data_IF_607907719193
#
_entry.id   IF_607907719193
#
_cell.length_a   1.000
_cell.length_b   1.000
_cell.length_c   1.000
_cell.angle_alpha   90.00
_cell.angle_beta   90.00
_cell.angle_gamma   90.00
#
_symmetry.space_group_name_H-M   'P 1'
#
loop_
_entity.id
_entity.type
_entity.pdbx_description
1 polymer ?
#
# COMPACT_ATOMS: atom_id res chain seq x y z
N UNK A 1 -2.78 62.79 -52.57
CA UNK A 1 -1.66 61.86 -52.12
C UNK A 1 -2.08 60.83 -51.08
N UNK A 2 -3.31 59.98 -50.94
CA UNK A 2 -3.55 59.02 -49.64
C UNK A 2 -2.75 58.28 -48.68
N UNK A 3 -2.07 58.36 -47.67
CA UNK A 3 -1.56 57.11 -47.06
C UNK A 3 -2.40 56.02 -46.66
N UNK A 4 -1.69 54.47 -46.67
CA UNK A 4 -1.78 53.48 -46.86
C UNK A 4 -2.48 53.34 -45.35
N UNK A 5 -3.46 52.68 -45.24
CA UNK A 5 -3.68 52.46 -43.93
C UNK A 5 -2.87 51.12 -43.29
N UNK A 6 -2.20 50.82 -42.16
CA UNK A 6 -1.74 49.37 -41.75
C UNK A 6 -2.19 48.63 -41.10
N UNK A 7 -3.13 47.27 -41.83
CA UNK A 7 -3.56 46.37 -40.83
C UNK A 7 -3.09 45.96 -39.63
N UNK A 8 -3.77 45.94 -38.76
CA UNK A 8 -3.09 45.26 -37.09
C UNK A 8 -3.12 43.73 -37.81
N UNK A 9 -1.90 42.77 -37.28
CA UNK A 9 -1.78 41.62 -37.18
C UNK A 9 -2.27 41.39 -36.11
N UNK A 10 -2.82 39.73 -36.42
CA UNK A 10 -3.64 39.13 -35.46
C UNK A 10 -2.19 38.44 -34.63
N UNK A 11 -2.54 38.06 -33.33
CA UNK A 11 -1.63 37.14 -33.03
C UNK A 11 -2.14 36.21 -32.57
N UNK A 12 -1.32 35.38 -33.10
CA UNK A 12 -1.12 33.93 -33.19
C UNK A 12 -1.48 32.99 -31.63
N UNK A 13 -3.05 32.48 -31.25
CA UNK A 13 -3.24 31.81 -30.70
C UNK A 13 -2.75 30.60 -30.58
N UNK A 14 -1.49 30.93 -29.94
CA UNK A 14 -1.02 29.58 -29.23
C UNK A 14 -2.05 28.48 -28.58
N UNK A 15 -2.08 27.69 -28.88
CA UNK A 15 -2.94 26.45 -28.26
C UNK A 15 -2.00 25.94 -27.58
N UNK A 16 -2.20 25.96 -26.50
CA UNK A 16 -1.85 25.13 -24.92
C UNK A 16 -2.36 23.68 -25.48
N UNK A 17 -1.83 22.66 -25.18
CA UNK A 17 -1.70 21.65 -25.46
C UNK A 17 -2.00 21.02 -23.94
N UNK A 18 -2.91 20.47 -23.86
CA UNK A 18 -3.07 20.29 -21.92
C UNK A 18 -2.25 18.89 -22.07
N UNK A 19 -1.62 19.45 -21.11
CA UNK A 19 -0.40 18.49 -20.26
C UNK A 19 -1.16 17.47 -19.31
N UNK A 20 -1.89 16.60 -19.92
CA UNK A 20 -3.35 16.24 -19.24
C UNK A 20 -2.71 14.53 -19.18
N UNK A 21 -2.56 14.09 -18.24
CA UNK A 21 -2.76 12.32 -17.70
C UNK A 21 -2.24 11.41 -18.39
N UNK A 22 -0.30 11.32 -18.07
CA UNK A 22 0.57 10.26 -18.37
C UNK A 22 1.02 9.53 -17.02
N UNK A 23 0.18 9.48 -15.88
CA UNK A 23 0.35 8.82 -14.75
C UNK A 23 -0.32 7.81 -14.41
N UNK A 24 -0.86 6.99 -15.08
CA UNK A 24 -1.60 5.82 -14.69
C UNK A 24 -1.43 4.75 -15.08
N UNK A 25 -0.98 3.84 -16.00
CA UNK A 25 -0.40 3.07 -16.25
C UNK A 25 0.52 1.94 -15.99
N UNK A 26 1.11 2.52 -14.59
CA UNK A 26 1.98 1.55 -13.17
C UNK A 26 1.63 0.87 -12.48
N UNK A 27 -0.02 1.80 -12.12
CA UNK A 27 -0.74 0.64 -11.15
C UNK A 27 -1.62 -0.17 -11.60
N UNK A 28 -1.47 -0.19 -12.81
CA UNK A 28 -2.52 -1.78 -13.08
C UNK A 28 -1.54 -3.05 -13.14
N UNK A 29 -0.66 -3.30 -12.63
CA UNK A 29 0.03 -4.40 -12.95
C UNK A 29 0.02 -5.19 -11.30
N UNK A 30 -0.96 -4.99 -10.09
CA UNK A 30 -0.79 -4.98 -9.10
C UNK A 30 -2.44 -6.19 -8.40
N UNK A 31 -2.62 -6.56 -9.60
CA UNK A 31 -3.75 -7.25 -9.22
C UNK A 31 -3.86 -8.64 -9.21
N UNK A 32 -2.44 -9.30 -8.46
CA UNK A 32 -2.84 -10.65 -8.40
C UNK A 32 -3.22 -11.00 -7.33
N UNK A 33 -4.52 -11.56 -7.69
CA UNK A 33 -5.70 -12.10 -6.16
C UNK A 33 -5.12 -12.64 -5.84
N UNK A 34 -5.40 -12.39 -4.22
CA UNK A 34 -5.02 -13.69 -3.24
C UNK A 34 -5.49 -14.70 -3.54
N UNK A 35 -4.28 -15.78 -3.20
CA UNK A 35 -4.91 -17.48 -3.24
C UNK A 35 -4.96 -17.42 -1.60
N UNK A 36 -6.23 -18.27 -1.81
CA UNK A 36 -6.76 -19.17 -0.85
C UNK A 36 -6.69 -20.01 -1.05
N UNK A 37 -5.56 -20.55 0.07
CA UNK A 37 -5.13 -22.29 -0.04
C UNK A 37 -5.18 -23.03 0.98
N UNK A 38 -6.22 -24.38 1.18
CA UNK A 38 -6.71 -25.23 1.88
C UNK A 38 -5.76 -25.96 1.98
N UNK A 39 -4.77 -25.68 2.94
CA UNK A 39 -3.70 -26.96 3.36
C UNK A 39 -4.04 -27.85 4.21
N UNK A 40 -3.79 -28.90 3.67
CA UNK A 40 -4.01 -30.14 4.76
C UNK A 40 -2.87 -30.25 5.81
N UNK A 41 -3.00 -30.53 6.29
CA UNK A 41 -2.09 -30.22 7.52
C UNK A 41 -1.78 -28.59 8.31
N UNK A 42 -0.78 -28.47 9.73
CA UNK A 42 -0.55 -27.38 10.19
C UNK A 42 0.19 -25.91 9.02
N UNK A 43 -0.13 -25.10 8.84
CA UNK A 43 -0.11 -24.16 8.22
C UNK A 43 1.05 -23.54 8.22
N UNK A 44 2.01 -23.71 9.96
CA UNK A 44 3.02 -23.27 10.48
C UNK A 44 4.48 -23.87 9.44
N UNK A 45 4.35 -25.37 9.21
CA UNK A 45 4.92 -25.96 8.22
C UNK A 45 5.37 -25.79 7.13
N UNK A 46 4.52 -24.50 6.68
CA UNK A 46 4.77 -24.13 5.78
C UNK A 46 5.25 -22.96 5.02
N UNK A 47 5.72 -21.90 6.38
CA UNK A 47 6.21 -20.74 6.45
C UNK A 47 7.03 -20.51 6.00
N UNK A 48 7.64 -19.59 4.91
CA UNK A 48 8.46 -19.10 4.43
C UNK A 48 9.74 -18.80 5.64
N UNK A 49 11.17 -19.25 4.82
CA UNK A 49 12.37 -18.92 6.31
C UNK A 49 12.40 -17.42 5.83
N UNK A 50 12.33 -16.86 5.02
CA UNK A 50 11.93 -15.27 5.30
C UNK A 50 10.80 -14.55 5.68
N UNK A 51 9.40 -15.28 6.17
CA UNK A 51 8.74 -14.37 6.99
C UNK A 51 9.08 -13.98 8.42
N UNK A 52 8.61 -13.04 8.01
CA UNK A 52 8.86 -12.34 9.45
C UNK A 52 7.47 -12.45 10.25
N UNK A 53 7.13 -12.67 11.35
CA UNK A 53 6.04 -12.63 12.20
C UNK A 53 5.57 -11.14 12.77
N UNK A 54 4.53 -10.71 12.66
CA UNK A 54 3.89 -9.59 13.26
C UNK A 54 3.31 -9.55 14.12
N UNK A 55 2.31 -10.58 14.35
CA UNK A 55 2.39 -11.33 15.68
C UNK A 55 1.74 -13.16 15.24
N UNK A 56 1.27 -13.59 16.75
CA UNK A 56 0.96 -14.93 16.99
C UNK A 56 0.35 -15.06 18.28
N UNK A 57 -0.73 -15.72 17.60
CA UNK A 57 -1.68 -16.38 18.78
C UNK A 57 -2.38 -17.48 18.68
N UNK A 58 -2.91 -18.04 19.99
CA UNK A 58 -3.74 -19.24 20.47
C UNK A 58 -4.72 -19.21 19.55
N UNK A 59 -5.34 -20.25 18.91
CA UNK A 59 -6.52 -19.92 18.14
C UNK A 59 -7.22 -21.19 18.21
N UNK A 60 -8.68 -21.14 17.75
CA UNK A 60 -9.48 -22.70 18.03
C UNK A 60 -9.00 -23.67 17.35
N UNK A 61 -8.22 -24.98 17.73
CA UNK A 61 -7.58 -25.88 16.95
C UNK A 61 -6.22 -25.53 16.79
N UNK A 62 -5.31 -24.51 17.03
CA UNK A 62 -4.18 -24.67 16.47
C UNK A 62 -3.80 -23.19 16.80
N UNK A 63 -3.48 -22.36 15.64
CA UNK A 63 -2.40 -20.90 15.89
C UNK A 63 -3.02 -20.09 15.17
N UNK A 64 -3.13 -18.81 15.11
CA UNK A 64 -3.44 -17.81 14.14
C UNK A 64 -2.38 -16.88 14.11
N UNK A 65 -1.55 -16.49 12.91
CA UNK A 65 -0.58 -15.86 12.75
C UNK A 65 -0.60 -14.51 11.64
N UNK A 66 -0.52 -13.33 11.69
CA UNK A 66 -0.56 -12.84 10.61
C UNK A 66 1.48 -12.40 10.54
N UNK A 67 1.91 -12.41 9.20
CA UNK A 67 3.32 -11.90 8.67
C UNK A 67 3.81 -11.70 7.56
N UNK A 68 4.85 -10.97 6.80
CA UNK A 68 4.96 -10.33 5.87
C UNK A 68 6.19 -11.22 5.32
N UNK A 69 6.21 -11.11 4.15
CA UNK A 69 7.55 -12.18 3.24
C UNK A 69 7.64 -11.00 1.70
N UNK A 70 8.62 -11.66 0.77
CA UNK A 70 9.01 -11.19 -0.27
C UNK A 70 9.11 -9.39 -0.36
N UNK A 71 9.32 -9.04 0.32
CA UNK A 71 9.04 -6.96 0.88
C UNK A 71 10.37 -6.79 -0.75
N UNK A 72 9.61 -6.04 -1.56
CA UNK A 72 11.00 -5.82 -3.13
C UNK A 72 10.32 -4.13 -3.42
N UNK A 73 11.19 -3.57 -3.40
CA UNK A 73 10.96 -1.89 -3.85
C UNK A 73 10.74 -2.00 -5.31
N UNK A 74 9.89 -1.13 -5.69
CA UNK A 74 9.30 -0.82 -6.98
C UNK A 74 9.98 0.14 -7.95
N UNK A 75 10.76 -0.81 -9.18
CA UNK A 75 11.75 0.05 -9.97
C UNK A 75 11.22 1.62 -9.90
N UNK A 76 9.98 1.96 -10.52
CA UNK A 76 9.41 2.75 -10.95
C UNK A 76 9.18 3.82 -10.16
N UNK A 77 8.75 3.77 -9.04
CA UNK A 77 8.68 4.52 -7.52
C UNK A 77 9.42 3.76 -6.57
N UNK A 78 10.51 4.48 -5.97
CA UNK A 78 11.30 4.48 -4.58
C UNK A 78 10.80 4.17 -3.26
N UNK A 79 9.34 5.09 -3.47
CA UNK A 79 8.86 4.80 -2.30
C UNK A 79 7.63 4.37 -1.86
N UNK A 80 7.03 2.83 -2.95
CA UNK A 80 6.72 1.97 -3.38
C UNK A 80 7.13 0.59 -2.85
N UNK A 81 6.87 -0.09 -2.11
CA UNK A 81 7.18 -1.99 -1.80
C UNK A 81 6.18 -2.46 -2.42
N UNK A 82 6.16 -3.67 -2.59
CA UNK A 82 5.54 -5.08 -2.85
C UNK A 82 6.05 -5.85 -1.94
N UNK A 83 4.88 -6.39 -1.59
CA UNK A 83 5.06 -7.94 -0.28
C UNK A 83 3.90 -8.42 -0.82
N UNK A 84 4.18 -9.83 0.26
CA UNK A 84 3.39 -10.64 0.41
C UNK A 84 2.82 -10.42 1.86
N UNK A 85 1.77 -11.35 2.03
CA UNK A 85 0.94 -11.00 3.34
C UNK A 85 0.66 -12.41 3.90
N UNK A 86 0.95 -12.69 5.19
CA UNK A 86 0.91 -14.13 5.04
C UNK A 86 -0.38 -14.12 6.60
N UNK A 87 -1.59 -14.73 5.98
CA UNK A 87 -2.41 -14.64 7.09
C UNK A 87 -2.52 -15.92 7.16
N UNK A 88 -2.78 -16.45 8.52
CA UNK A 88 -2.36 -17.96 8.75
C UNK A 88 -3.89 -18.10 9.50
N UNK A 89 -4.65 -19.56 9.67
CA UNK A 89 -5.56 -19.73 10.42
C UNK A 89 -5.13 -21.49 10.66
N UNK A 90 -5.53 -22.23 11.62
CA UNK A 90 -5.57 -23.49 11.34
C UNK A 90 -6.09 -24.09 10.19
N UNK A 91 -5.69 -24.81 9.49
CA UNK A 91 -6.29 -25.40 8.34
C UNK A 91 -6.84 -24.49 7.17
N UNK A 92 -6.20 -22.95 7.22
CA UNK A 92 -6.74 -22.39 6.13
C UNK A 92 -5.13 -21.33 6.34
N UNK A 93 -4.51 -21.17 5.03
CA UNK A 93 -3.47 -20.15 4.85
C UNK A 93 -3.96 -19.25 3.36
N UNK A 94 -4.18 -18.06 3.87
CA UNK A 94 -4.11 -16.87 2.77
C UNK A 94 -3.07 -16.06 2.47
N UNK A 95 -2.58 -16.01 1.33
CA UNK A 95 -1.39 -14.99 0.68
C UNK A 95 -1.87 -14.45 0.07
N UNK A 96 -1.41 -13.33 0.25
CA UNK A 96 -2.09 -11.93 -0.33
C UNK A 96 -0.68 -11.36 -1.53
N UNK A 97 -0.52 -10.52 -2.17
CA UNK A 97 0.09 -9.60 -2.66
C UNK A 97 -0.48 -8.37 -2.56
N UNK A 98 0.25 -7.46 -1.95
CA UNK A 98 0.31 -6.59 -1.31
C UNK A 98 0.99 -5.43 -1.70
N UNK A 99 1.08 -3.89 -1.58
CA UNK A 99 2.08 -2.54 -1.93
C UNK A 99 1.41 -1.81 -0.46
N UNK A 100 2.62 -0.90 0.06
CA UNK A 100 2.75 0.00 0.52
C UNK A 100 3.85 1.10 -0.02
N UNK A 101 3.18 1.88 0.30
CA UNK A 101 3.74 3.39 0.09
C UNK A 101 4.45 3.96 1.58
N UNK A 102 6.21 4.46 1.50
CA UNK A 102 6.35 5.29 2.68
C UNK A 102 6.84 6.28 2.20
N UNK A 103 6.08 7.23 1.76
CA UNK A 103 6.10 8.18 1.49
C UNK A 103 5.22 8.88 2.62
N UNK A 104 6.34 9.95 3.41
CA UNK A 104 5.53 10.48 4.96
C UNK A 104 3.99 11.35 4.29
N UNK A 105 4.06 12.19 3.24
CA UNK A 105 3.22 12.90 3.09
C UNK A 105 2.36 12.16 2.70
N UNK A 106 2.21 10.38 1.96
CA UNK A 106 0.95 9.90 1.68
C UNK A 106 1.52 8.32 1.88
N UNK A 107 1.43 8.01 3.20
CA UNK A 107 1.38 6.84 3.95
C UNK A 107 0.34 5.80 3.29
N UNK A 108 0.37 5.00 2.71
CA UNK A 108 -0.86 4.18 2.21
C UNK A 108 -0.26 2.46 2.20
N UNK A 109 -1.42 1.90 2.33
CA UNK A 109 -1.77 0.29 2.05
C UNK A 109 -2.72 0.05 0.79
N UNK A 110 -2.08 -0.82 0.07
CA UNK A 110 -2.83 -1.32 -1.13
C UNK A 110 -3.17 -2.65 -0.78
N UNK A 111 -4.48 -3.10 -0.94
CA UNK A 111 -4.90 -4.80 -1.20
C UNK A 111 -6.27 -4.51 -2.13
N UNK A 112 -6.03 -6.05 -2.24
CA UNK A 112 -7.14 -6.38 -3.53
C UNK A 112 -8.34 -7.56 -2.56
N UNK A 113 -9.72 -7.54 -2.58
CA UNK A 113 -10.74 -8.44 -2.51
C UNK A 113 -10.51 -9.51 -3.68
N UNK A 114 -10.02 -8.61 -5.01
CA UNK A 114 -10.29 -9.91 -5.85
C UNK A 114 -11.07 -9.32 -7.11
N UNK A 115 -11.88 -8.14 -6.61
CA UNK A 115 -12.58 -7.48 -7.67
C UNK A 115 -11.88 -6.11 -7.68
N UNK A 116 -12.06 -5.73 -6.21
CA UNK A 116 -11.69 -3.73 -6.04
C UNK A 116 -10.37 -4.12 -5.55
N UNK A 117 -9.32 -2.80 -5.76
CA UNK A 117 -8.29 -2.47 -5.07
C UNK A 117 -9.24 -1.66 -4.02
N UNK A 118 -8.55 -1.49 -2.76
CA UNK A 118 -8.75 -1.37 -1.61
C UNK A 118 -7.26 -0.46 -1.60
N UNK A 119 -7.18 0.85 -1.12
CA UNK A 119 -6.59 1.70 -0.73
C UNK A 119 -7.06 2.44 0.59
N UNK A 120 -5.97 2.20 1.51
CA UNK A 120 -5.75 2.69 3.00
C UNK A 120 -5.42 3.67 3.06
N UNK A 121 -5.81 5.16 3.37
CA UNK A 121 -4.28 6.36 3.51
C UNK A 121 -4.20 5.82 5.42
N UNK A 122 -2.82 5.78 5.51
CA UNK A 122 -2.23 5.18 6.83
C UNK A 122 -1.99 6.66 7.75
N UNK A 123 -1.81 7.07 8.76
CA UNK A 123 -1.41 7.93 9.93
C UNK A 123 -0.19 7.29 10.79
N UNK A 124 1.07 6.79 10.56
CA UNK A 124 1.70 5.72 11.33
C UNK A 124 2.17 7.10 12.37
N UNK A 125 2.24 8.56 12.52
CA UNK A 125 2.35 9.26 13.74
C UNK A 125 1.06 8.94 14.39
N UNK A 126 0.05 8.97 14.36
CA UNK A 126 -1.36 8.92 15.02
C UNK A 126 -2.09 7.70 15.82
N UNK A 127 -2.97 8.23 16.15
CA UNK A 127 -3.76 7.02 16.93
C UNK A 127 -4.15 5.66 16.03
N UNK A 128 -3.22 4.59 17.05
CA UNK A 128 -3.23 2.98 16.93
C UNK A 128 -4.84 2.45 17.32
N UNK A 129 -5.64 1.86 16.58
CA UNK A 129 -6.81 1.30 17.55
C UNK A 129 -6.84 0.04 16.43
N UNK A 130 -7.45 -1.18 17.84
CA UNK A 130 -7.34 -2.60 17.00
C UNK A 130 -8.19 -2.75 15.77
N UNK A 131 -8.73 -1.70 14.89
CA UNK A 131 -9.13 -2.29 13.76
C UNK A 131 -8.75 -1.26 12.69
N UNK A 132 -7.60 -0.90 12.83
CA UNK A 132 -6.11 -0.11 12.00
C UNK A 132 -4.71 -1.27 12.49
N UNK A 133 -4.76 -1.84 13.48
CA UNK A 133 -4.04 -1.82 13.78
C UNK A 133 -2.57 -2.80 12.71
N UNK A 134 -3.64 -3.90 12.07
CA UNK A 134 -2.92 -4.74 12.06
C UNK A 134 -2.24 -4.35 10.03
N UNK A 135 -3.01 -2.95 9.86
CA UNK A 135 -2.68 -1.83 8.31
C UNK A 135 -1.33 -1.28 8.69
N UNK A 136 -0.91 -0.88 10.27
CA UNK A 136 0.18 -0.19 10.31
C UNK A 136 1.04 -1.42 10.51
N UNK A 137 0.82 -2.71 11.21
CA UNK A 137 1.82 -3.33 11.78
C UNK A 137 2.60 -4.09 9.83
N UNK A 138 1.48 -4.39 8.89
CA UNK A 138 2.08 -4.61 7.59
C UNK A 138 2.79 -3.27 7.08
N UNK A 139 2.01 -2.84 7.23
CA UNK A 139 3.28 -1.25 6.46
C UNK A 139 4.36 -0.72 7.37
N UNK A 140 4.53 -0.84 8.57
CA UNK A 140 5.64 -0.65 9.33
C UNK A 140 6.83 -1.70 8.78
N UNK A 141 6.61 -3.19 8.58
CA UNK A 141 7.36 -4.24 8.30
C UNK A 141 7.77 -4.14 6.63
N UNK A 142 7.17 -3.34 6.01
CA UNK A 142 7.29 -2.86 4.85
C UNK A 142 8.01 -2.07 4.26
N UNK A 143 8.30 -0.52 5.28
CA UNK A 143 8.69 0.17 5.09
C UNK A 143 9.92 0.29 5.87
N UNK A 144 9.97 -0.13 6.67
CA UNK A 144 10.98 0.06 7.65
C UNK A 144 11.10 -0.71 8.90
N UNK A 145 11.67 -1.98 7.67
CA UNK A 145 11.66 -3.36 8.75
C UNK A 145 12.61 -3.56 9.96
N UNK A 146 13.26 -2.55 10.25
CA UNK A 146 13.78 -2.58 11.64
C UNK A 146 12.76 -2.83 12.76
N UNK A 147 11.47 -1.88 12.79
CA UNK A 147 10.50 -2.32 13.21
C UNK A 147 9.14 -2.99 13.35
N UNK A 148 9.51 -4.45 12.47
CA UNK A 148 9.00 -4.86 12.08
C UNK A 148 8.08 -6.32 13.36
N UNK A 149 6.87 -5.93 13.94
CA UNK A 149 6.45 -6.72 14.79
C UNK A 149 6.19 -6.04 15.99
N UNK A 150 7.05 -4.42 16.00
CA UNK A 150 6.37 -3.67 16.82
C UNK A 150 4.94 -3.14 17.52
N UNK A 151 4.62 -2.88 18.42
CA UNK A 151 3.37 -2.16 18.67
C UNK A 151 3.10 -0.91 17.83
N UNK A 152 2.63 -0.99 16.73
CA UNK A 152 2.67 0.69 15.90
C UNK A 152 2.24 1.58 17.02
N UNK A 153 1.27 1.61 17.94
CA UNK A 153 0.55 2.69 18.89
C UNK A 153 2.17 2.54 19.68
N UNK A 154 3.52 2.12 19.93
CA UNK A 154 4.38 2.64 20.52
C UNK A 154 5.19 3.44 19.56
N UNK A 155 4.83 3.48 18.56
CA UNK A 155 5.89 3.73 17.56
C UNK A 155 5.62 5.18 16.48
N UNK A 156 4.71 5.67 17.61
CA UNK A 156 4.20 7.10 17.34
C UNK A 156 5.64 8.41 17.01
N UNK A 157 6.31 8.26 18.06
CA UNK A 157 7.29 9.45 18.09
C UNK A 157 8.13 9.08 17.40
N UNK A 158 8.72 7.79 16.73
CA UNK A 158 9.74 7.23 16.16
C UNK A 158 8.69 7.20 14.55
N UNK A 159 7.71 7.54 14.84
CA UNK A 159 6.91 7.94 13.10
C UNK A 159 7.13 9.42 13.03
N UNK A 160 6.77 10.28 14.16
CA UNK A 160 7.37 11.60 13.45
C UNK A 160 8.99 12.19 13.12
N UNK A 161 10.09 11.19 13.72
CA UNK A 161 11.47 11.51 13.49
C UNK A 161 11.50 10.94 12.54
N UNK A 162 11.03 10.19 11.62
CA UNK A 162 10.93 9.41 10.55
C UNK A 162 10.07 10.63 9.16
N UNK A 163 9.63 11.97 9.87
CA UNK A 163 8.65 12.71 8.52
C UNK A 163 7.54 12.73 8.75
N UNK A 164 6.73 11.72 9.25
CA UNK A 164 5.06 10.99 9.41
C UNK A 164 4.42 12.32 10.29
N UNK A 165 3.53 13.59 9.89
CA UNK A 165 3.25 14.25 10.69
C UNK A 165 2.48 14.34 12.28
N UNK A 166 1.76 12.63 11.99
CA UNK A 166 0.87 12.56 12.53
C UNK A 166 -0.50 13.04 12.46
N UNK A 167 -0.41 13.94 11.32
CA UNK A 167 -2.14 14.92 11.44
C UNK A 167 -2.79 14.39 9.74
N UNK A 168 -2.33 13.30 8.96
CA UNK A 168 -2.72 12.47 8.30
C UNK A 168 -4.68 11.89 8.45
N UNK A 169 -5.15 12.03 7.84
CA UNK A 169 -6.74 11.75 8.32
C UNK A 169 -6.14 10.25 7.87
N UNK A 170 -6.72 9.32 8.19
CA UNK A 170 -6.56 7.84 7.97
C UNK A 170 -8.30 7.59 6.72
N UNK A 171 -7.91 6.91 5.52
CA UNK A 171 -9.15 7.30 4.53
C UNK A 171 -9.20 5.29 4.23
N UNK A 172 -10.56 5.48 3.89
CA UNK A 172 -10.46 3.73 2.66
C UNK A 172 -11.16 4.10 1.42
N UNK A 173 -10.79 4.03 0.14
CA UNK A 173 -11.02 4.53 -0.68
C UNK A 173 -11.00 2.66 -1.63
N UNK A 174 -12.35 2.68 -2.09
CA UNK A 174 -12.92 1.43 -2.79
C UNK A 174 -12.42 1.80 -4.89
N UNK A 175 -11.35 1.46 -5.24
CA UNK A 175 -11.51 1.34 -6.84
C UNK A 175 -11.29 0.52 -7.86
N UNK A 176 -12.53 0.14 -8.13
CA UNK A 176 -12.85 -0.82 -9.09
C UNK A 176 -11.97 -1.31 -9.69
N UNK A 177 -11.85 -2.66 -9.96
CA UNK A 177 -10.74 -3.48 -10.30
C UNK A 177 -10.68 -3.02 -12.09
N UNK A 178 -9.82 -3.02 -12.83
CA UNK A 178 -10.07 -3.25 -14.63
C UNK A 178 -10.76 -4.25 -14.75
N UNK A 179 -11.90 -4.42 -14.72
CA UNK A 179 -12.88 -5.48 -15.44
C UNK A 179 -12.12 -6.29 -16.79
N UNK A 180 -12.00 -8.04 -15.99
CA UNK A 180 -11.71 -8.85 -17.02
C UNK A 180 -12.68 -9.26 -18.22
#
# INVERSE_FOLDING_TARGET
>A
MPEPLLRPRSPARRRRLPIALALLPALLSLAAAGRTQILKGDPSQARPAELVLLWERPYWGGVQALGVFDVAPVSSDPTLRRLKVWDEKPEQLLVRNESVRCDPEQPLRVTSDGQDLIVRQLNPGGRIIPSNRDDHLIWWAGCHPEHAGEDPAGLAETARQLGYTGLVVETLQRLPGAGR
#
